data_IF_980461930619
#
_entry.id   IF_980461930619
#
_cell.length_a   1.000
_cell.length_b   1.000
_cell.length_c   1.000
_cell.angle_alpha   90.00
_cell.angle_beta   90.00
_cell.angle_gamma   90.00
#
_symmetry.space_group_name_H-M   'P 1'
#
loop_
_entity.id
_entity.type
_entity.pdbx_description
1 polymer ?
#
# COMPACT_ATOMS: atom_id res chain seq x y z
N UNK A 1 -8.79 14.03 21.84
CA UNK A 1 -7.94 15.11 20.81
C UNK A 1 -7.85 14.01 19.54
N UNK A 2 -7.99 14.38 18.15
CA UNK A 2 -7.74 13.93 16.91
C UNK A 2 -6.49 13.24 16.47
N UNK A 3 -5.56 12.69 16.50
CA UNK A 3 -4.58 12.52 16.41
C UNK A 3 -3.63 13.30 14.53
N UNK A 4 -3.03 13.86 15.18
CA UNK A 4 -2.82 14.87 13.73
C UNK A 4 -1.82 13.67 12.85
N UNK A 5 -2.49 13.71 11.98
CA UNK A 5 -1.81 12.88 10.97
C UNK A 5 -1.08 13.80 10.31
N UNK A 6 0.08 13.32 10.14
CA UNK A 6 1.74 14.13 9.64
C UNK A 6 1.09 14.00 7.67
N UNK A 7 1.32 15.03 7.21
CA UNK A 7 1.50 15.49 6.24
C UNK A 7 1.63 14.08 4.99
N UNK A 8 2.64 13.45 4.77
CA UNK A 8 3.09 12.57 4.07
C UNK A 8 1.82 11.30 4.44
N UNK A 9 1.41 11.50 5.72
CA UNK A 9 0.61 10.13 5.90
C UNK A 9 -1.00 10.11 5.39
N UNK A 10 -1.25 11.83 5.24
CA UNK A 10 -2.42 12.25 4.30
C UNK A 10 -2.43 12.02 3.21
N UNK A 11 -1.16 12.16 2.86
CA UNK A 11 -0.91 11.79 1.05
C UNK A 11 -1.42 10.40 0.99
N UNK A 12 -0.60 9.50 1.65
CA UNK A 12 -0.99 8.43 1.35
C UNK A 12 -2.45 7.52 1.72
N UNK A 13 -3.40 8.42 2.73
CA UNK A 13 -4.36 7.57 2.86
C UNK A 13 -5.49 8.78 1.68
N UNK A 14 -4.47 9.65 0.91
CA UNK A 14 -5.67 9.59 -0.53
C UNK A 14 -5.34 8.92 -1.46
N UNK A 15 -4.20 8.77 -1.85
CA UNK A 15 -3.48 7.44 -3.02
C UNK A 15 -4.62 6.14 -2.67
N UNK A 16 -4.42 6.00 -1.41
CA UNK A 16 -5.43 4.50 -1.21
C UNK A 16 -6.62 4.94 -1.70
N UNK A 17 -7.32 6.12 -1.25
CA UNK A 17 -8.54 6.20 -1.49
C UNK A 17 -8.69 5.95 -2.81
N UNK A 18 -8.67 6.79 -3.57
CA UNK A 18 -8.30 6.91 -4.99
C UNK A 18 -8.04 5.56 -5.90
N UNK A 19 -7.24 4.55 -5.34
CA UNK A 19 -7.33 3.27 -5.89
C UNK A 19 -8.09 2.38 -5.66
N UNK A 20 -8.65 2.09 -4.38
CA UNK A 20 -10.03 2.06 -4.18
C UNK A 20 -11.21 2.26 -4.92
N UNK A 21 -11.35 4.01 -4.97
CA UNK A 21 -12.96 3.93 -5.77
C UNK A 21 -12.43 3.73 -7.03
N UNK A 22 -11.31 3.92 -7.80
CA UNK A 22 -10.96 3.54 -9.39
C UNK A 22 -11.40 1.23 -9.05
N UNK A 23 -10.88 0.98 -8.17
CA UNK A 23 -11.01 -0.58 -8.08
C UNK A 23 -12.67 -1.38 -8.33
N UNK A 24 -13.49 0.01 -7.03
CA UNK A 24 -14.90 -0.74 -7.40
C UNK A 24 -15.36 -0.22 -8.49
N UNK A 25 -14.89 0.68 -9.31
CA UNK A 25 -15.49 1.23 -10.74
C UNK A 25 -15.26 -0.23 -11.44
N UNK A 26 -14.30 -0.54 -11.95
CA UNK A 26 -13.08 -1.55 -12.40
C UNK A 26 -12.39 -2.62 -11.58
N UNK A 27 -12.54 -3.41 -11.71
CA UNK A 27 -11.90 -5.00 -11.00
C UNK A 27 -10.40 -5.19 -11.38
N UNK A 28 -9.80 -3.79 -11.05
CA UNK A 28 -8.11 -4.11 -11.63
C UNK A 28 -7.43 -5.14 -11.55
N UNK A 29 -7.38 -5.02 -10.06
CA UNK A 29 -6.65 -6.32 -9.93
C UNK A 29 -6.85 -7.12 -9.09
N UNK A 30 -7.02 -8.59 -9.43
CA UNK A 30 -7.42 -9.07 -8.14
C UNK A 30 -7.18 -9.64 -7.11
N UNK A 31 -7.56 -9.68 -6.02
CA UNK A 31 -7.73 -9.64 -4.40
C UNK A 31 -6.21 -10.54 -4.09
N UNK A 32 -6.05 -11.75 -4.83
CA UNK A 32 -5.33 -13.01 -4.50
C UNK A 32 -3.98 -12.45 -4.45
N UNK A 33 -4.12 -10.99 -5.59
CA UNK A 33 -2.35 -10.73 -6.26
C UNK A 33 -2.34 -9.75 -5.08
N UNK A 34 -2.11 -9.84 -4.02
CA UNK A 34 -1.40 -9.28 -2.54
C UNK A 34 -0.36 -7.92 -3.32
N UNK A 35 0.73 -8.53 -3.99
CA UNK A 35 2.12 -7.68 -3.81
C UNK A 35 1.14 -6.62 -5.48
N UNK A 36 0.88 -6.86 -5.92
CA UNK A 36 0.39 -5.86 -7.00
C UNK A 36 -0.24 -4.70 -6.47
N UNK A 37 -1.14 -5.10 -6.08
CA UNK A 37 -2.03 -4.37 -5.33
C UNK A 37 -1.41 -3.18 -3.89
N UNK A 38 -0.63 -4.07 -3.33
CA UNK A 38 0.11 -3.14 -2.37
C UNK A 38 1.44 -2.39 -3.41
N UNK A 39 1.72 -2.54 -4.47
CA UNK A 39 2.58 -1.88 -5.34
C UNK A 39 1.58 -0.52 -5.73
N UNK A 40 0.44 -1.03 -5.99
CA UNK A 40 -0.47 0.12 -6.79
C UNK A 40 -0.82 0.96 -5.83
N UNK A 41 -1.23 0.79 -4.54
CA UNK A 41 -1.52 1.49 -3.87
C UNK A 41 -0.45 2.37 -3.21
N UNK A 42 0.65 1.71 -2.92
CA UNK A 42 1.90 2.55 -2.27
C UNK A 42 2.52 3.23 -3.07
N UNK A 43 2.41 3.07 -4.47
CA UNK A 43 3.04 4.12 -5.47
C UNK A 43 4.54 3.61 -5.84
N UNK A 44 4.41 2.27 -5.11
CA UNK A 44 6.31 1.51 -5.50
C UNK A 44 6.07 0.46 -6.38
N UNK A 45 7.29 -0.08 -6.61
CA UNK A 45 7.28 -1.14 -7.58
C UNK A 45 7.32 -2.67 -6.71
N UNK A 46 6.68 -3.41 -7.26
CA UNK A 46 6.47 -5.00 -6.97
C UNK A 46 7.92 -5.62 -6.24
N UNK A 47 8.97 -5.50 -7.28
CA UNK A 47 10.32 -5.77 -6.26
C UNK A 47 10.43 -4.69 -5.22
N UNK A 48 10.39 -3.38 -4.66
CA UNK A 48 10.27 -2.53 -3.54
C UNK A 48 9.68 -3.16 -2.59
N UNK A 49 8.69 -3.76 -3.15
CA UNK A 49 7.08 -4.16 -2.07
C UNK A 49 7.97 -6.09 -1.47
N UNK A 50 8.41 -6.44 -2.02
CA UNK A 50 9.29 -7.71 -2.05
C UNK A 50 10.24 -7.41 -0.97
N UNK A 51 11.01 -6.48 -1.27
CA UNK A 51 12.75 -5.90 -0.55
C UNK A 51 12.15 -5.87 0.65
N UNK A 52 10.58 -4.85 0.99
CA UNK A 52 10.75 -4.11 2.44
C UNK A 52 9.68 -5.11 3.26
N UNK A 53 9.57 -5.79 2.54
CA UNK A 53 8.62 -7.25 3.01
C UNK A 53 9.98 -8.40 3.75
N UNK A 54 10.03 -8.73 3.38
CA UNK A 54 11.74 -9.07 3.46
C UNK A 54 12.41 -8.76 4.69
N UNK A 55 12.19 -7.53 4.19
CA UNK A 55 13.32 -6.77 6.16
C UNK A 55 12.43 -6.49 6.66
N UNK A 56 11.05 -6.68 7.06
CA UNK A 56 9.99 -6.78 7.96
C UNK A 56 10.16 -7.75 8.69
N UNK A 57 9.99 -9.21 7.75
CA UNK A 57 9.99 -10.15 8.26
C UNK A 57 11.33 -10.55 9.04
N UNK A 58 12.54 -10.23 9.05
CA UNK A 58 14.04 -9.96 9.71
C UNK A 58 13.96 -9.46 10.64
N UNK A 59 13.72 -8.51 10.81
CA UNK A 59 13.32 -7.41 11.70
C UNK A 59 12.73 -8.10 12.53
N UNK A 60 11.56 -8.92 12.66
CA UNK A 60 10.46 -9.42 13.33
C UNK A 60 10.85 -10.55 13.87
N UNK A 61 11.76 -11.07 13.26
CA UNK A 61 13.01 -12.23 13.32
C UNK A 61 14.05 -12.24 14.74
N UNK A 62 14.52 -11.06 15.22
CA UNK A 62 15.14 -11.02 16.40
C UNK A 62 14.92 -9.77 17.57
#
# INVERSE_FOLDING_TARGET
MPKVVKSAGREMILKVKKFCEAEHKNRLIPLDNVRKRVAAMTGVSEKTVTRVTKEGATAAST
#
